data_IF_697064812001
#
_entry.id   IF_697064812001
#
_cell.length_a   1.000
_cell.length_b   1.000
_cell.length_c   1.000
_cell.angle_alpha   90.00
_cell.angle_beta   90.00
_cell.angle_gamma   90.00
#
_symmetry.space_group_name_H-M   'P 1'
#
loop_
_entity.id
_entity.type
_entity.pdbx_description
1 polymer ?
#
# COMPACT_ATOMS: atom_id res chain seq x y z
N UNK A 1 14.82 24.96 23.58
CA UNK A 1 14.62 24.30 22.29
C UNK A 1 13.24 23.95 22.37
N UNK A 2 12.57 24.77 21.43
CA UNK A 2 10.94 24.41 21.90
C UNK A 2 10.27 23.11 21.12
N UNK A 3 9.96 22.23 22.16
CA UNK A 3 8.92 21.54 21.77
C UNK A 3 7.74 21.42 20.99
N UNK A 4 7.55 21.53 19.77
CA UNK A 4 6.17 21.45 19.14
C UNK A 4 5.50 20.25 19.28
N UNK A 5 3.91 20.72 20.20
CA UNK A 5 3.45 19.29 20.39
C UNK A 5 2.14 19.12 19.24
N UNK A 6 2.27 18.25 18.66
CA UNK A 6 1.45 17.58 17.84
C UNK A 6 -0.25 17.06 18.39
N UNK A 7 -0.97 17.59 18.54
CA UNK A 7 -2.50 16.87 19.22
C UNK A 7 -3.01 16.36 17.76
N UNK A 8 -3.01 15.15 18.45
CA UNK A 8 -3.82 13.97 17.29
C UNK A 8 -4.65 13.72 18.10
N UNK A 9 -6.17 13.78 17.95
CA UNK A 9 -7.17 13.01 18.44
C UNK A 9 -7.17 11.47 17.81
N UNK A 10 -6.55 11.04 18.74
CA UNK A 10 -7.47 9.04 18.39
C UNK A 10 -6.33 8.57 18.87
N UNK A 11 -6.17 7.82 20.45
CA UNK A 11 -5.48 6.83 20.94
C UNK A 11 -3.98 7.29 20.87
N UNK A 12 -3.96 6.94 22.52
CA UNK A 12 -2.81 7.15 23.30
C UNK A 12 -1.97 5.51 23.02
N UNK A 13 -1.15 5.36 22.00
CA UNK A 13 0.17 4.35 22.03
C UNK A 13 0.65 4.59 23.37
N UNK A 14 0.60 3.29 23.67
CA UNK A 14 1.62 3.32 24.97
C UNK A 14 3.14 3.44 24.42
N UNK A 15 4.41 3.84 25.48
CA UNK A 15 5.53 4.39 25.04
C UNK A 15 5.98 2.48 24.39
N UNK A 16 5.34 1.67 25.05
CA UNK A 16 5.93 0.43 24.62
C UNK A 16 5.31 -0.29 23.23
N UNK A 17 4.16 -0.15 23.13
CA UNK A 17 3.44 0.01 21.35
C UNK A 17 3.97 0.85 20.70
N UNK A 18 4.11 2.09 20.84
CA UNK A 18 5.16 3.02 20.12
C UNK A 18 6.42 1.61 19.55
N UNK A 19 7.34 1.69 20.97
CA UNK A 19 8.58 1.31 20.26
C UNK A 19 8.84 -0.24 19.69
N UNK A 20 7.75 -0.85 20.26
CA UNK A 20 7.20 -2.24 19.53
C UNK A 20 7.15 -2.06 17.99
N UNK A 21 6.08 -1.05 17.51
CA UNK A 21 5.55 -0.32 16.50
C UNK A 21 6.83 0.16 15.67
N UNK A 22 7.62 1.03 16.21
CA UNK A 22 9.15 1.55 15.39
C UNK A 22 9.91 0.48 15.08
N UNK A 23 10.14 -0.56 15.80
CA UNK A 23 11.38 -1.45 15.73
C UNK A 23 10.49 -2.50 14.43
N UNK A 24 10.13 -2.92 15.07
CA UNK A 24 9.22 -3.82 13.46
C UNK A 24 9.25 -3.18 12.37
N UNK A 25 8.57 -1.76 12.41
CA UNK A 25 8.85 -1.24 10.93
C UNK A 25 9.85 -0.77 10.03
N UNK A 26 11.13 -0.51 11.35
CA UNK A 26 12.04 -0.60 10.58
C UNK A 26 12.98 -2.21 10.16
N UNK A 27 12.56 -2.76 10.67
CA UNK A 27 12.82 -4.25 9.91
C UNK A 27 12.11 -4.44 8.64
N UNK A 28 11.00 -4.25 9.06
CA UNK A 28 10.16 -4.42 7.61
C UNK A 28 10.95 -3.91 6.25
N UNK A 29 11.04 -2.54 6.67
CA UNK A 29 11.62 -1.99 5.49
C UNK A 29 12.54 -1.80 5.21
N UNK A 30 13.56 -2.64 6.11
CA UNK A 30 15.09 -2.98 5.62
C UNK A 30 15.02 -4.30 4.82
N UNK A 31 13.78 -5.25 5.13
CA UNK A 31 14.06 -6.23 4.25
C UNK A 31 13.48 -5.78 2.75
N UNK A 32 12.41 -5.14 2.81
CA UNK A 32 12.06 -4.09 1.44
C UNK A 32 13.35 -4.10 0.42
N UNK A 33 14.61 -4.47 0.19
CA UNK A 33 15.49 -4.03 -0.59
C UNK A 33 15.20 -3.96 -1.88
N UNK A 34 15.03 -3.35 -2.42
CA UNK A 34 14.91 -2.79 -3.79
C UNK A 34 16.49 -3.43 -4.19
N UNK A 35 16.86 -4.00 -5.32
CA UNK A 35 17.71 -4.19 -5.66
C UNK A 35 17.50 -3.13 -7.35
N UNK A 36 17.95 -1.95 -7.62
CA UNK A 36 18.06 -1.39 -8.90
C UNK A 36 18.37 -2.39 -10.15
N UNK A 37 18.78 -3.49 -10.14
CA UNK A 37 19.59 -3.85 -10.79
C UNK A 37 18.90 -5.27 -11.74
N UNK A 38 18.32 -5.48 -10.94
CA UNK A 38 17.09 -6.95 -10.88
C UNK A 38 15.88 -6.93 -12.21
N UNK A 39 15.74 -5.35 -12.25
CA UNK A 39 14.53 -5.10 -13.18
C UNK A 39 14.66 -4.22 -13.88
N UNK A 40 15.26 -3.49 -14.70
CA UNK A 40 14.88 -2.43 -15.32
C UNK A 40 14.69 -2.66 -16.71
N UNK A 41 13.12 -2.82 -16.98
CA UNK A 41 12.28 -2.50 -18.36
C UNK A 41 11.60 -1.30 -18.66
N UNK A 42 12.66 -0.51 -19.68
CA UNK A 42 12.02 0.81 -20.08
C UNK A 42 11.05 1.15 -20.65
N UNK A 43 9.86 1.78 -20.45
CA UNK A 43 8.44 2.12 -21.12
C UNK A 43 8.49 2.84 -21.76
N UNK A 44 7.48 2.89 -23.07
CA UNK A 44 7.32 4.18 -23.43
C UNK A 44 5.82 4.73 -23.03
N UNK A 45 5.67 5.00 -21.83
CA UNK A 45 4.16 5.84 -21.85
C UNK A 45 3.19 4.77 -21.72
N UNK A 46 2.87 3.34 -22.04
CA UNK A 46 1.85 2.53 -22.29
C UNK A 46 1.89 1.22 -21.69
N UNK A 47 1.57 0.97 -20.56
CA UNK A 47 2.09 -0.61 -20.41
C UNK A 47 1.52 -1.17 -20.78
N UNK A 48 1.93 -1.66 -22.13
CA UNK A 48 1.87 -3.14 -22.83
C UNK A 48 2.07 -4.14 -22.42
N UNK A 49 1.65 -5.34 -22.01
CA UNK A 49 1.79 -6.20 -21.69
C UNK A 49 1.99 -6.96 -23.32
N UNK A 50 2.51 -7.77 -23.52
CA UNK A 50 2.88 -9.24 -24.54
C UNK A 50 1.39 -10.15 -23.85
N UNK A 51 0.28 -10.45 -24.43
CA UNK A 51 -0.50 -11.07 -23.56
C UNK A 51 0.18 -12.83 -23.71
N UNK A 52 1.73 -13.22 -23.56
CA UNK A 52 1.83 -14.32 -22.89
C UNK A 52 1.77 -14.50 -21.40
N UNK A 53 0.93 -14.53 -20.94
CA UNK A 53 0.28 -15.02 -19.73
C UNK A 53 1.51 -15.04 -18.47
N UNK A 54 2.61 -14.24 -18.39
CA UNK A 54 3.65 -14.16 -17.29
C UNK A 54 2.96 -13.07 -16.32
N UNK A 55 1.95 -13.47 -15.61
CA UNK A 55 1.41 -13.01 -14.55
C UNK A 55 2.34 -12.76 -13.33
N UNK A 56 3.52 -13.42 -13.19
CA UNK A 56 4.59 -12.94 -12.00
C UNK A 56 5.46 -11.65 -12.14
N UNK A 57 4.98 -11.06 -13.46
CA UNK A 57 5.51 -9.70 -13.24
C UNK A 57 5.04 -8.56 -12.51
N UNK A 58 6.18 -8.31 -11.98
CA UNK A 58 6.19 -6.80 -11.46
C UNK A 58 6.73 -5.92 -12.28
N UNK A 59 5.38 -4.51 -12.00
CA UNK A 59 5.58 -3.56 -13.41
C UNK A 59 6.24 -2.64 -12.46
N UNK A 60 7.96 -1.79 -13.04
CA UNK A 60 8.25 -0.83 -12.56
C UNK A 60 8.19 0.25 -13.56
N UNK A 61 7.46 1.42 -12.57
CA UNK A 61 8.00 2.50 -12.90
C UNK A 61 8.83 3.88 -12.79
N UNK A 62 9.78 3.56 -13.73
CA UNK A 62 11.04 4.18 -13.18
C UNK A 62 11.51 5.77 -14.16
N UNK A 63 10.37 5.95 -14.68
CA UNK A 63 10.27 7.82 -14.36
C UNK A 63 9.31 7.90 -14.34
N UNK A 64 9.18 10.12 -14.44
CA UNK A 64 7.97 10.83 -14.27
C UNK A 64 6.99 10.59 -15.48
N UNK A 65 5.69 10.73 -14.70
CA UNK A 65 4.52 10.85 -16.66
C UNK A 65 3.70 10.14 -15.63
N UNK A 66 2.48 10.15 -16.85
CA UNK A 66 0.79 9.36 -16.84
C UNK A 66 0.97 8.30 -17.31
N UNK A 67 0.81 7.38 -16.00
CA UNK A 67 0.52 5.93 -16.59
C UNK A 67 -0.45 5.43 -16.22
N UNK A 68 -1.16 4.99 -17.32
CA UNK A 68 -2.80 4.60 -17.37
C UNK A 68 -2.89 2.91 -17.62
N UNK A 69 -3.10 2.05 -17.27
CA UNK A 69 -3.84 0.71 -17.00
C UNK A 69 -4.67 0.57 -18.20
N UNK A 70 -4.83 -0.01 -19.52
CA UNK A 70 -5.28 -0.48 -20.88
C UNK A 70 -6.56 -1.70 -20.45
N UNK A 71 -5.74 -2.61 -19.44
CA UNK A 71 -6.43 -4.03 -19.41
C UNK A 71 -5.97 -4.22 -17.66
N UNK A 72 -6.73 -5.09 -16.80
CA UNK A 72 -6.72 -5.73 -15.66
C UNK A 72 -5.65 -6.49 -15.68
N UNK A 73 -4.49 -6.41 -14.46
CA UNK A 73 -3.17 -6.89 -13.66
C UNK A 73 -3.70 -8.03 -13.06
N UNK A 74 -2.97 -9.23 -13.98
CA UNK A 74 -3.01 -10.56 -13.13
C UNK A 74 -1.74 -10.60 -12.49
N UNK A 75 -1.73 -10.54 -10.75
CA UNK A 75 -0.05 -10.72 -10.27
C UNK A 75 -0.01 -11.96 -9.76
N UNK A 76 0.75 -12.93 -10.05
CA UNK A 76 1.03 -14.29 -9.18
C UNK A 76 2.13 -14.41 -8.88
N UNK A 77 3.42 -13.81 -7.95
CA UNK A 77 3.90 -14.07 -7.28
C UNK A 77 4.12 -15.07 -6.07
N UNK A 78 5.04 -15.68 -6.41
CA UNK A 78 5.38 -16.77 -5.32
C UNK A 78 6.81 -16.18 -4.40
N UNK A 79 6.94 -15.16 -4.75
CA UNK A 79 8.20 -14.46 -3.80
C UNK A 79 7.37 -13.19 -2.78
N UNK A 80 7.84 -13.73 -1.68
CA UNK A 80 7.52 -13.02 -0.74
C UNK A 80 7.50 -12.28 -0.42
N UNK A 81 7.38 -10.84 0.18
CA UNK A 81 7.58 -9.24 0.06
C UNK A 81 6.84 -8.51 -1.16
N UNK A 82 6.56 -9.11 -1.97
CA UNK A 82 6.28 -8.61 -3.88
C UNK A 82 5.29 -7.74 -3.85
N UNK A 83 5.61 -6.75 -4.83
CA UNK A 83 5.19 -5.79 -5.33
C UNK A 83 4.44 -5.83 -7.18
N UNK A 84 2.64 -6.31 -7.16
CA UNK A 84 2.46 -5.78 -8.57
C UNK A 84 2.79 -4.38 -9.41
N UNK A 85 3.14 -3.25 -8.76
CA UNK A 85 3.61 -2.18 -9.16
C UNK A 85 4.72 -1.41 -7.80
N UNK A 86 5.64 -1.39 -8.52
CA UNK A 86 6.58 -0.18 -8.01
C UNK A 86 6.67 0.76 -8.43
N UNK A 87 6.69 1.90 -7.46
CA UNK A 87 6.57 3.08 -8.18
C UNK A 87 7.87 3.85 -7.81
N UNK A 88 8.92 3.83 -8.55
CA UNK A 88 10.68 4.05 -8.38
C UNK A 88 10.87 5.88 -8.72
N UNK A 89 9.51 6.42 -9.55
CA UNK A 89 9.99 7.84 -9.99
C UNK A 89 9.19 8.47 -9.26
N UNK A 90 9.47 10.07 -9.19
CA UNK A 90 8.87 11.23 -8.05
C UNK A 90 7.87 11.61 -9.98
N UNK A 91 6.69 12.39 -9.18
CA UNK A 91 5.74 13.29 -10.73
C UNK A 91 5.03 11.90 -11.47
N UNK A 92 4.58 10.70 -10.49
CA UNK A 92 4.00 10.01 -11.03
C UNK A 92 2.47 9.95 -10.80
N UNK A 93 1.46 9.93 -11.81
CA UNK A 93 0.47 9.54 -12.12
C UNK A 93 -0.39 8.01 -12.58
N UNK A 94 -0.71 7.38 -11.65
CA UNK A 94 -1.37 5.83 -12.08
C UNK A 94 -2.45 6.11 -12.25
N UNK A 95 -3.57 5.99 -13.28
CA UNK A 95 -4.54 6.13 -13.52
C UNK A 95 -5.01 4.99 -13.66
N UNK A 96 -5.58 4.06 -13.02
CA UNK A 96 -5.89 2.79 -13.13
C UNK A 96 -7.03 2.54 -13.84
N UNK A 97 -7.75 3.50 -14.70
CA UNK A 97 -8.69 3.62 -15.89
C UNK A 97 -9.67 2.49 -15.57
N UNK A 98 -10.66 2.35 -14.32
CA UNK A 98 -11.62 1.72 -14.42
C UNK A 98 -11.23 0.06 -14.02
N UNK A 99 -9.64 -0.12 -14.34
CA UNK A 99 -8.90 -1.71 -14.62
C UNK A 99 -8.88 -2.30 -12.46
N UNK A 100 -8.25 -3.21 -12.72
CA UNK A 100 -8.38 -4.21 -11.67
C UNK A 100 -7.08 -4.19 -11.70
N UNK A 101 -6.21 -4.32 -10.09
CA UNK A 101 -4.76 -5.43 -10.10
C UNK A 101 -5.03 -6.31 -8.91
N UNK A 102 -5.35 -7.08 -9.17
CA UNK A 102 -6.11 -8.47 -8.67
C UNK A 102 -4.91 -9.56 -8.43
N UNK A 103 -4.38 -10.18 -6.82
CA UNK A 103 -3.39 -10.95 -6.75
C UNK A 103 -3.59 -12.40 -7.11
N UNK A 104 -3.55 -13.50 -7.01
CA UNK A 104 -3.80 -14.73 -7.67
C UNK A 104 -2.88 -15.84 -6.72
N UNK A 105 -1.93 -15.85 -6.30
CA UNK A 105 -1.26 -16.31 -5.67
C UNK A 105 -1.53 -16.21 -4.27
N UNK A 106 -0.30 -16.89 -3.26
CA UNK A 106 -0.27 -17.27 -1.70
C UNK A 106 0.85 -17.02 -1.38
N UNK A 107 1.70 -16.19 -1.83
CA UNK A 107 2.86 -15.79 -1.39
C UNK A 107 2.81 -14.81 -0.20
N UNK A 108 3.10 -14.78 1.09
CA UNK A 108 2.67 -13.35 2.01
C UNK A 108 3.87 -12.43 1.98
N UNK A 109 3.09 -11.28 2.90
CA UNK A 109 4.02 -9.77 2.45
C UNK A 109 3.87 -9.32 0.82
N UNK A 110 2.28 -9.76 0.07
CA UNK A 110 2.51 -8.75 -1.28
C UNK A 110 1.74 -7.65 -1.00
N UNK A 111 2.27 -6.76 -2.08
CA UNK A 111 1.82 -5.81 -2.09
C UNK A 111 1.17 -5.15 -3.34
N UNK A 112 -0.30 -4.75 -4.21
CA UNK A 112 -0.76 -4.20 -5.08
C UNK A 112 -0.08 -3.04 -5.51
N UNK A 113 0.40 -2.01 -4.90
CA UNK A 113 1.22 -1.01 -5.05
C UNK A 113 2.27 -0.50 -4.55
N UNK A 114 3.44 -0.50 -4.65
CA UNK A 114 4.07 0.12 -3.86
C UNK A 114 4.95 1.08 -4.14
N UNK A 115 5.74 2.06 -3.09
CA UNK A 115 6.84 3.42 -3.63
C UNK A 115 7.12 3.71 -2.10
N UNK A 116 8.61 4.01 -2.23
CA UNK A 116 9.02 4.27 -0.77
C UNK A 116 10.91 5.51 -1.34
N UNK A 117 10.03 6.55 -0.47
CA UNK A 117 10.76 7.90 -0.58
C UNK A 117 10.47 8.68 -1.83
N UNK A 118 9.53 8.72 -2.50
CA UNK A 118 8.95 9.29 -3.97
C UNK A 118 8.23 10.46 -3.17
N UNK A 119 8.02 11.47 -4.45
CA UNK A 119 7.40 12.87 -4.12
C UNK A 119 6.18 13.09 -5.66
N UNK A 120 5.18 13.68 -5.26
CA UNK A 120 4.09 13.92 -6.56
C UNK A 120 3.80 12.51 -6.96
N UNK A 121 3.08 11.93 -6.12
CA UNK A 121 2.45 10.65 -6.24
C UNK A 121 0.51 10.55 -6.66
N UNK A 122 0.27 10.24 -7.52
CA UNK A 122 -1.45 10.39 -7.73
C UNK A 122 -1.59 8.57 -8.12
N UNK A 123 -2.57 8.12 -7.38
CA UNK A 123 -2.99 6.80 -7.77
C UNK A 123 -4.88 7.19 -7.53
N UNK A 124 -5.47 6.54 -8.70
CA UNK A 124 -6.39 6.62 -8.98
C UNK A 124 -7.56 5.88 -9.71
N UNK A 125 -8.58 5.77 -9.77
CA UNK A 125 -10.00 5.43 -11.04
C UNK A 125 -9.59 3.72 -11.04
N UNK A 126 -9.44 2.89 -9.66
CA UNK A 126 -9.76 1.60 -10.15
C UNK A 126 -9.73 0.53 -9.28
N UNK A 127 -9.50 -0.80 -9.10
CA UNK A 127 -9.89 -1.53 -7.92
C UNK A 127 -8.28 -2.12 -7.75
N UNK A 128 -8.17 -2.94 -6.61
CA UNK A 128 -7.31 -3.36 -5.93
C UNK A 128 -7.72 -4.13 -5.22
N UNK A 129 -7.01 -6.16 -5.30
CA UNK A 129 -7.82 -6.70 -4.47
C UNK A 129 -6.75 -7.64 -3.92
N UNK A 130 -7.18 -8.91 -3.45
CA UNK A 130 -6.65 -9.71 -2.68
C UNK A 130 -5.36 -10.09 -2.08
N UNK A 131 -4.80 -9.21 -2.30
CA UNK A 131 -2.84 -9.11 -2.20
C UNK A 131 -2.95 -9.29 -0.33
N UNK A 132 -1.98 -10.02 0.19
CA UNK A 132 -1.75 -10.52 1.44
C UNK A 132 -1.24 -9.38 2.13
N UNK A 133 -0.53 -8.46 2.05
CA UNK A 133 -0.23 -7.58 3.23
C UNK A 133 -1.15 -6.52 3.00
N UNK A 134 -0.90 -5.54 1.77
CA UNK A 134 -1.85 -3.95 1.48
C UNK A 134 -2.19 -3.76 -0.01
N UNK A 135 -3.15 -3.54 -0.13
CA UNK A 135 -3.43 -2.84 -1.69
C UNK A 135 -2.76 -1.82 -2.13
N UNK A 136 -2.36 -0.90 -1.29
CA UNK A 136 -1.57 0.08 -1.49
C UNK A 136 -0.51 0.28 -0.19
N UNK A 137 0.95 0.58 -0.68
CA UNK A 137 1.80 0.89 0.79
C UNK A 137 2.72 2.03 0.55
N UNK A 138 3.15 3.15 0.90
CA UNK A 138 3.54 4.24 0.35
C UNK A 138 4.58 4.45 1.45
N UNK A 139 5.64 4.58 1.47
CA UNK A 139 6.71 4.47 2.66
C UNK A 139 7.60 6.07 2.58
N UNK A 140 7.70 7.12 3.09
CA UNK A 140 8.68 8.15 3.54
C UNK A 140 8.02 9.46 2.02
N UNK A 141 6.95 9.45 1.16
CA UNK A 141 6.52 9.67 0.21
C UNK A 141 5.57 10.90 1.00
N UNK A 142 5.64 12.11 0.06
CA UNK A 142 5.43 13.34 -0.11
C UNK A 142 4.21 13.52 -1.06
N UNK A 143 3.52 14.86 -1.10
CA UNK A 143 2.50 15.26 -1.86
C UNK A 143 2.01 14.24 -2.58
N UNK A 144 1.24 13.22 -1.86
CA UNK A 144 0.28 11.50 -2.08
C UNK A 144 -0.95 12.68 -2.25
N UNK A 145 -1.66 11.52 -3.30
CA UNK A 145 -3.04 11.88 -3.59
C UNK A 145 -3.88 10.32 -4.55
N UNK A 146 -4.47 9.57 -2.92
CA UNK A 146 -4.64 8.21 -3.08
C UNK A 146 -6.60 9.01 -3.63
N UNK A 147 -7.26 8.79 -4.67
CA UNK A 147 -8.27 9.00 -4.66
C UNK A 147 -9.47 7.87 -5.84
N UNK A 148 -10.28 8.16 -5.57
CA UNK A 148 -11.70 6.95 -6.13
C UNK A 148 -10.89 5.58 -6.50
N UNK A 149 -10.45 5.09 -5.42
CA UNK A 149 -9.77 3.51 -5.76
C UNK A 149 -10.93 2.78 -4.69
N UNK A 150 -10.80 1.56 -4.86
CA UNK A 150 -11.62 0.54 -4.11
C UNK A 150 -10.40 -0.61 -3.97
N UNK A 151 -10.32 -0.56 -2.69
CA UNK A 151 -9.58 -1.85 -2.24
C UNK A 151 -9.97 -3.19 -1.53
N UNK A 152 -10.04 -3.96 -1.34
CA UNK A 152 -10.82 -5.22 -1.19
C UNK A 152 -9.83 -6.34 -1.17
N UNK A 153 -10.66 -7.27 0.17
CA UNK A 153 -10.12 -8.75 0.12
C UNK A 153 -8.52 -9.09 0.66
N UNK A 154 -7.63 -7.89 1.35
CA UNK A 154 -6.95 -7.91 1.86
C UNK A 154 -6.95 -8.58 2.86
N UNK A 155 -6.20 -9.92 2.54
CA UNK A 155 -5.80 -11.19 4.14
C UNK A 155 -4.40 -11.88 4.49
N UNK A 156 -4.31 -11.65 5.16
CA UNK A 156 -3.26 -12.37 5.80
C UNK A 156 -3.18 -13.91 5.97
N UNK A 157 -2.61 -14.73 5.00
CA UNK A 157 -3.34 -16.61 5.35
C UNK A 157 -2.78 -17.00 6.23
N UNK A 158 -1.65 -16.70 7.32
CA UNK A 158 -1.32 -17.34 8.08
C UNK A 158 -1.79 -16.65 9.54
N UNK A 159 -1.70 -17.52 10.85
CA UNK A 159 -1.30 -17.45 11.99
C UNK A 159 -0.35 -17.27 12.29
N UNK A 160 0.64 -16.51 11.59
CA UNK A 160 1.84 -15.99 11.89
C UNK A 160 2.03 -14.82 13.24
N UNK A 161 2.71 -15.94 14.37
CA UNK A 161 2.62 -15.28 15.75
C UNK A 161 3.83 -13.47 15.51
N UNK A 162 3.33 -12.98 14.65
CA UNK A 162 4.38 -11.84 14.27
C UNK A 162 3.35 -11.33 13.44
N UNK A 163 3.37 -9.70 13.98
CA UNK A 163 2.36 -8.76 14.21
C UNK A 163 2.38 -7.99 12.49
N UNK A 164 2.03 -8.44 12.06
CA UNK A 164 1.70 -8.43 10.61
C UNK A 164 0.17 -7.43 9.99
N UNK A 165 1.30 -6.54 9.57
CA UNK A 165 0.50 -5.07 9.65
C UNK A 165 -0.52 -5.60 8.62
N UNK A 166 -1.93 -5.92 7.99
CA UNK A 166 -2.39 -6.26 7.10
C UNK A 166 -3.89 -4.90 7.05
N UNK A 167 -3.44 -4.23 5.79
CA UNK A 167 -4.33 -2.97 6.01
C UNK A 167 -4.38 -2.86 4.06
N UNK A 168 -5.89 -2.00 3.78
CA UNK A 168 -6.44 -1.93 2.90
C UNK A 168 -4.90 -0.89 1.86
N UNK A 169 -5.18 0.17 2.74
CA UNK A 169 -3.78 1.39 2.63
C UNK A 169 -2.96 1.54 4.11
N UNK A 170 -1.83 1.68 3.20
CA UNK A 170 -0.48 1.72 4.26
C UNK A 170 0.32 2.86 3.48
N UNK A 171 0.09 4.24 4.69
CA UNK A 171 0.77 4.99 4.71
C UNK A 171 1.57 5.41 5.55
N UNK A 172 3.23 5.19 5.70
CA UNK A 172 4.54 5.45 6.48
C UNK A 172 5.49 6.68 6.22
N UNK A 173 5.50 7.79 7.34
CA UNK A 173 6.17 8.70 7.34
C UNK A 173 5.98 9.83 6.30
N UNK A 174 5.07 9.60 5.94
CA UNK A 174 5.07 10.27 4.87
C UNK A 174 4.44 12.25 4.98
N UNK A 175 4.10 12.68 4.27
CA UNK A 175 3.69 14.20 4.05
C UNK A 175 2.65 14.75 3.38
N UNK A 176 1.70 15.43 3.49
CA UNK A 176 0.84 16.45 2.40
C UNK A 176 -0.32 15.27 1.53
N UNK A 177 -0.83 14.24 2.19
CA UNK A 177 -1.45 13.36 2.44
C UNK A 177 -2.61 13.55 1.82
N UNK A 178 -3.44 13.46 0.72
CA UNK A 178 -4.82 13.37 0.40
C UNK A 178 -5.09 11.92 0.18
N UNK A 179 -6.45 11.60 0.58
CA UNK A 179 -7.13 10.33 0.11
C UNK A 179 -8.59 10.47 0.79
N UNK A 180 -9.29 10.43 -0.65
CA UNK A 180 -10.88 11.16 -1.14
C UNK A 180 -11.21 10.23 -1.94
N UNK A 181 -12.53 9.97 -2.00
CA UNK A 181 -13.42 9.21 -2.71
C UNK A 181 -12.90 7.71 -3.09
N UNK A 182 -12.95 6.92 -1.79
CA UNK A 182 -12.72 5.54 -1.81
C UNK A 182 -13.10 5.09 -0.92
N UNK A 183 -12.91 3.52 -1.12
CA UNK A 183 -13.93 2.28 -0.63
C UNK A 183 -12.53 1.10 -0.17
N UNK A 184 -12.60 1.41 0.94
CA UNK A 184 -11.51 -0.03 1.69
C UNK A 184 -12.84 -0.80 2.12
N UNK A 185 -12.55 -2.69 1.44
CA UNK A 185 -13.84 -3.32 1.80
C UNK A 185 -13.16 -4.51 2.47
N UNK A 186 -13.34 -4.98 2.96
CA UNK A 186 -13.25 -6.69 3.51
C UNK A 186 -11.40 -6.77 3.47
N UNK A 187 -10.97 -6.01 4.56
CA UNK A 187 -9.84 -6.36 4.92
C UNK A 187 -9.81 -7.03 6.02
N UNK A 188 -9.03 -8.14 5.95
CA UNK A 188 -9.15 -9.36 7.14
C UNK A 188 -7.93 -9.85 7.54
N UNK A 189 -7.23 -9.94 8.99
CA UNK A 189 -6.21 -10.57 9.40
C UNK A 189 -6.66 -11.91 10.38
N UNK A 190 -6.01 -12.68 10.65
CA UNK A 190 -6.18 -13.66 11.59
C UNK A 190 -5.58 -13.87 12.56
N UNK A 191 -4.12 -12.88 12.75
CA UNK A 191 -3.22 -12.48 13.75
C UNK A 191 -2.59 -11.05 13.05
N UNK A 192 -2.80 -10.00 14.50
CA UNK A 192 -1.97 -8.85 14.41
C UNK A 192 -2.85 -7.78 14.02
N UNK A 193 -3.10 -6.46 13.51
CA UNK A 193 -3.51 -5.51 13.41
C UNK A 193 -4.59 -5.10 11.87
N UNK A 194 -5.78 -5.01 11.84
CA UNK A 194 -6.29 -5.33 10.86
C UNK A 194 -6.77 -3.87 10.29
N UNK A 195 -6.45 -3.24 9.62
CA UNK A 195 -6.82 -1.51 9.13
C UNK A 195 -7.63 -1.44 7.73
N UNK A 196 -8.30 -0.63 7.48
CA UNK A 196 -8.59 0.03 6.08
C UNK A 196 -7.78 1.05 5.88
N UNK A 197 -7.28 1.40 6.52
CA UNK A 197 -6.51 2.83 6.42
C UNK A 197 -5.50 2.79 7.49
N UNK A 198 -4.12 2.95 7.26
CA UNK A 198 -2.84 2.88 8.56
C UNK A 198 -2.07 3.90 7.96
N UNK A 199 -1.84 4.79 8.67
CA UNK A 199 -1.51 5.88 9.01
C UNK A 199 -0.44 6.07 9.97
N UNK A 200 0.84 6.08 10.15
CA UNK A 200 1.48 6.35 10.72
C UNK A 200 2.43 7.26 10.65
N UNK A 201 3.56 7.95 11.60
CA UNK A 201 4.29 8.81 11.24
C UNK A 201 4.38 9.85 10.51
N UNK A 202 2.60 10.28 9.79
CA UNK A 202 2.53 11.24 8.89
C UNK A 202 1.97 12.82 9.11
N UNK A 203 2.49 13.54 8.29
CA UNK A 203 2.46 15.09 8.75
C UNK A 203 1.06 15.49 7.40
N UNK A 204 0.26 16.37 7.85
CA UNK A 204 -0.37 16.70 7.18
C UNK A 204 -0.94 16.10 6.28
N UNK A 205 -2.25 15.06 7.33
CA UNK A 205 -3.25 13.70 6.15
C UNK A 205 -4.52 14.88 6.18
N UNK A 206 -5.31 13.99 5.30
CA UNK A 206 -6.57 14.68 4.58
C UNK A 206 -7.69 13.55 4.40
N UNK A 207 -8.37 12.94 5.14
CA UNK A 207 -9.20 12.03 4.75
C UNK A 207 -10.59 12.14 4.40
N UNK A 208 -11.45 12.20 3.31
CA UNK A 208 -12.40 12.66 3.04
C UNK A 208 -13.37 12.03 1.97
N UNK A 209 -14.20 11.74 2.25
CA UNK A 209 -15.78 11.23 1.70
C UNK A 209 -15.04 9.56 1.38
N UNK A 210 -14.33 9.25 2.18
CA UNK A 210 -14.07 7.60 2.43
C UNK A 210 -15.01 6.60 3.03
N UNK A 211 -15.31 5.42 2.57
CA UNK A 211 -16.20 4.45 2.90
C UNK A 211 -15.16 3.00 3.37
N UNK A 212 -15.63 2.63 5.01
CA UNK A 212 -14.95 1.52 5.15
C UNK A 212 -15.71 0.47 5.46
N UNK A 213 -15.54 -0.76 5.27
CA UNK A 213 -16.79 -1.99 5.12
C UNK A 213 -16.23 -3.34 5.45
N UNK A 214 -16.91 -3.84 6.47
CA UNK A 214 -16.50 -5.44 6.26
C UNK A 214 -15.29 -5.69 6.67
N UNK A 215 -14.70 -4.82 7.39
CA UNK A 215 -12.98 -5.60 8.08
C UNK A 215 -13.39 -6.48 9.15
N UNK A 216 -12.91 -7.33 9.79
CA UNK A 216 -12.78 -8.73 10.14
C UNK A 216 -11.23 -8.91 10.82
N UNK A 217 -11.14 -9.05 12.37
CA UNK A 217 -10.28 -9.41 12.66
C UNK A 217 -10.69 -10.64 13.94
N UNK A 218 -9.74 -11.91 13.37
CA UNK A 218 -10.00 -13.08 14.06
C UNK A 218 -9.18 -13.69 15.30
N UNK A 219 -8.36 -12.35 15.42
CA UNK A 219 -7.35 -13.08 16.42
C UNK A 219 -6.55 -11.64 17.20
N UNK A 220 -6.54 -10.11 16.48
CA UNK A 220 -5.74 -9.29 17.14
C UNK A 220 -6.69 -8.19 17.05
N UNK A 221 -6.00 -7.04 16.99
CA UNK A 221 -6.62 -5.70 17.02
C UNK A 221 -7.39 -4.91 16.20
N UNK A 222 -8.34 -4.46 16.03
CA UNK A 222 -9.07 -3.73 14.87
C UNK A 222 -8.76 -2.45 15.18
N UNK A 223 -8.25 -1.42 14.70
CA UNK A 223 -8.00 -0.11 15.11
C UNK A 223 -8.56 0.90 13.91
N UNK A 224 -9.38 1.37 14.22
CA UNK A 224 -10.30 2.85 13.42
C UNK A 224 -9.21 4.01 13.55
N UNK A 225 -7.99 4.15 12.60
CA UNK A 225 -7.47 5.30 12.57
C UNK A 225 -8.25 6.26 12.08
N UNK A 226 -8.33 7.30 12.53
CA UNK A 226 -9.01 8.87 11.67
C UNK A 226 -7.40 9.56 11.71
#
# INVERSE_FOLDING_TARGET
MTSKTIKVNGINLTPEQNSAMKYKLKNFIGDLVYDPNEIAFKFNNTISTDPSNDTSKTWLISSPGLYKLDHDILFDSNVPTSAAIIIAANYVTLDLNNHKIIYKGSAPGTVGIFSKNQNHIIIKNGKIRDFTQAGVLLNGCQKINVRNIYISGITNSKNTSDFDLTSALVIIGCSDVGIKDSHFNKTVAFAGIVNSICIIACNNVIVLRCKMTNNINHGGQVEGTF
#
